data_IF_086717588461
#
_entry.id   IF_086717588461
#
_cell.length_a   1.000
_cell.length_b   1.000
_cell.length_c   1.000
_cell.angle_alpha   90.00
_cell.angle_beta   90.00
_cell.angle_gamma   90.00
#
_symmetry.space_group_name_H-M   'P 1'
#
loop_
_entity.id
_entity.type
_entity.pdbx_description
1 polymer ?
#
# COMPACT_ATOMS: atom_id res chain seq x y z
N UNK A 1 -14.46 -4.14 2.40
CA UNK A 1 -13.51 -3.32 1.32
C UNK A 1 -12.42 -3.82 1.76
N UNK A 2 -12.27 -4.25 3.08
CA UNK A 2 -10.81 -4.39 3.93
C UNK A 2 -10.56 -2.97 4.78
N UNK A 3 -9.28 -3.23 5.38
CA UNK A 3 -8.78 -2.28 6.00
C UNK A 3 -7.94 -0.83 5.71
N UNK A 4 -7.80 -1.05 4.13
CA UNK A 4 -6.80 -0.68 3.64
C UNK A 4 -6.94 -0.07 2.05
N UNK A 5 -8.45 0.21 2.16
CA UNK A 5 -9.35 0.81 1.26
C UNK A 5 -8.85 2.73 1.19
N UNK A 6 -7.93 2.96 -0.46
CA UNK A 6 -7.97 4.37 -0.77
C UNK A 6 -8.88 4.84 -1.07
N UNK A 7 -9.69 5.94 -1.11
CA UNK A 7 -10.88 6.91 -1.71
C UNK A 7 -10.49 7.94 -2.77
N UNK A 8 -10.89 8.06 -3.62
CA UNK A 8 -10.93 9.67 -4.62
C UNK A 8 -11.75 10.27 -4.95
N UNK A 9 -11.63 11.43 -4.82
CA UNK A 9 -12.38 12.37 -5.56
C UNK A 9 -11.45 12.97 -6.69
N UNK A 10 -11.60 12.25 -7.76
CA UNK A 10 -10.86 12.59 -8.87
C UNK A 10 -9.41 11.79 -9.00
N UNK A 11 -8.47 12.66 -8.59
CA UNK A 11 -7.49 12.98 -8.00
C UNK A 11 -6.95 12.82 -6.46
N UNK A 12 -7.84 13.11 -6.12
CA UNK A 12 -7.50 13.55 -4.74
C UNK A 12 -7.87 12.96 -3.59
N UNK A 13 -7.61 12.01 -2.58
CA UNK A 13 -7.12 11.32 -1.52
C UNK A 13 -8.46 12.00 -1.23
N UNK A 14 -9.58 11.56 -0.52
CA UNK A 14 -10.74 11.27 0.50
C UNK A 14 -10.64 9.96 1.41
N UNK A 15 -10.32 11.18 2.91
CA UNK A 15 -10.39 10.45 4.30
C UNK A 15 -11.56 9.93 4.83
N UNK A 16 -12.25 8.72 4.78
CA UNK A 16 -12.89 8.36 6.01
C UNK A 16 -13.09 8.96 6.83
N UNK A 17 -14.43 9.40 7.57
CA UNK A 17 -14.29 9.34 9.02
C UNK A 17 -14.34 8.42 9.77
N UNK A 18 -14.35 6.88 9.19
CA UNK A 18 -13.74 6.01 10.02
C UNK A 18 -14.13 5.01 8.96
N UNK A 19 -13.50 3.60 9.56
CA UNK A 19 -14.15 2.57 9.13
C UNK A 19 -14.18 1.53 10.43
N UNK A 20 -15.19 0.36 10.05
CA UNK A 20 -15.74 -0.01 10.57
C UNK A 20 -15.39 -1.66 10.49
N UNK A 21 -14.36 -2.47 11.22
CA UNK A 21 -13.52 -3.54 10.89
C UNK A 21 -15.05 -4.51 11.22
N UNK A 22 -15.81 -4.13 12.32
CA UNK A 22 -17.05 -5.64 12.31
C UNK A 22 -17.39 -5.89 11.13
N UNK A 23 -18.16 -4.99 10.32
CA UNK A 23 -18.97 -4.50 9.29
C UNK A 23 -18.34 -4.03 7.70
N UNK A 24 -17.09 -4.43 8.08
CA UNK A 24 -16.18 -3.83 7.21
C UNK A 24 -16.57 -2.72 6.23
N UNK A 25 -17.19 -1.89 6.45
CA UNK A 25 -17.61 -0.81 6.04
C UNK A 25 -16.56 0.21 6.18
N UNK A 26 -16.67 1.07 5.43
CA UNK A 26 -16.25 2.92 5.47
C UNK A 26 -17.11 3.71 5.21
N UNK A 27 -17.22 4.94 6.20
CA UNK A 27 -17.95 6.01 6.29
C UNK A 27 -17.08 7.25 5.62
N UNK A 28 -17.48 7.69 4.00
CA UNK A 28 -17.36 8.54 3.84
C UNK A 28 -18.63 9.95 4.08
N UNK A 29 -18.08 11.35 4.18
CA UNK A 29 -18.94 12.25 4.88
C UNK A 29 -18.65 13.71 4.31
N UNK A 30 -19.49 14.33 4.01
CA UNK A 30 -19.05 16.12 3.15
C UNK A 30 -18.82 15.80 2.33
N UNK A 31 -19.38 15.09 1.22
CA UNK A 31 -18.90 14.76 0.15
C UNK A 31 -20.59 15.41 -1.16
N UNK A 32 -19.98 16.66 -2.10
CA UNK A 32 -20.27 17.27 -2.61
C UNK A 32 -20.65 16.63 -3.79
N UNK A 33 -22.28 16.64 -4.91
CA UNK A 33 -22.95 15.93 -5.89
C UNK A 33 -21.28 15.74 -6.76
N UNK A 34 -20.64 16.63 -7.18
CA UNK A 34 -19.52 16.93 -7.87
C UNK A 34 -18.13 15.34 -7.40
N UNK A 35 -18.01 15.53 -6.33
CA UNK A 35 -17.23 14.69 -5.41
C UNK A 35 -17.67 12.91 -5.92
N UNK A 36 -18.97 12.73 -5.41
CA UNK A 36 -19.67 11.82 -5.62
C UNK A 36 -18.99 11.26 -7.49
N UNK A 37 -19.64 11.95 -8.29
CA UNK A 37 -19.03 11.83 -9.64
C UNK A 37 -18.27 11.10 -9.84
N UNK A 38 -17.05 11.60 -8.71
CA UNK A 38 -15.59 11.41 -9.54
C UNK A 38 -15.01 10.56 -8.17
N UNK A 39 -16.21 9.91 -7.45
CA UNK A 39 -15.43 9.00 -6.19
C UNK A 39 -15.06 7.61 -7.24
N UNK A 40 -14.42 7.36 -6.53
CA UNK A 40 -13.47 5.84 -6.94
C UNK A 40 -12.33 5.40 -5.64
N UNK A 41 -12.18 4.40 -5.59
CA UNK A 41 -11.18 3.44 -4.74
C UNK A 41 -10.62 2.84 -5.27
N UNK A 42 -8.75 2.80 -4.41
CA UNK A 42 -8.22 1.78 -4.28
C UNK A 42 -8.18 0.56 -3.79
N UNK A 43 -8.18 -0.89 -3.95
CA UNK A 43 -7.81 -1.99 -2.98
C UNK A 43 -7.24 -3.04 -3.63
N UNK A 44 -6.78 -3.41 -2.68
CA UNK A 44 -5.60 -5.05 -3.21
C UNK A 44 -7.23 -6.30 -3.59
N UNK A 45 -7.38 -6.94 -4.23
CA UNK A 45 -8.67 -7.86 -5.04
C UNK A 45 -8.28 -8.93 -3.88
N UNK A 46 -7.82 -9.07 -3.18
CA UNK A 46 -7.66 -10.12 -2.13
C UNK A 46 -8.05 -9.73 -0.75
N UNK A 47 -8.53 -8.35 -0.88
CA UNK A 47 -9.14 -7.77 0.49
C UNK A 47 -10.49 -7.82 0.24
N UNK A 48 -10.84 -8.02 -1.22
CA UNK A 48 -12.10 -7.83 -1.71
C UNK A 48 -13.37 -8.79 -1.15
N UNK A 49 -14.65 -8.86 -0.68
CA UNK A 49 -15.30 -10.09 -0.20
C UNK A 49 -16.62 -9.66 -0.64
N UNK A 50 -17.17 -10.26 -1.57
CA UNK A 50 -18.12 -10.64 -2.46
C UNK A 50 -19.14 -10.34 -0.96
N UNK A 51 -20.07 -9.32 -1.05
CA UNK A 51 -21.28 -9.14 -0.42
C UNK A 51 -22.35 -9.91 -0.92
N UNK A 52 -22.35 -10.62 -2.82
CA UNK A 52 -23.66 -10.73 -2.79
C UNK A 52 -22.65 -12.49 -3.96
N UNK A 53 -22.71 -13.56 -3.04
CA UNK A 53 -22.35 -14.93 -3.74
C UNK A 53 -23.07 -15.48 -4.89
N UNK A 54 -24.40 -15.14 -5.06
CA UNK A 54 -25.43 -15.23 -5.82
C UNK A 54 -25.35 -14.73 -7.20
N UNK A 55 -24.60 -13.46 -7.30
CA UNK A 55 -24.58 -12.92 -8.50
C UNK A 55 -23.07 -13.16 -9.29
N UNK A 56 -22.22 -12.92 -10.66
CA UNK A 56 -21.31 -13.15 -11.27
C UNK A 56 -20.59 -11.64 -10.55
N UNK A 57 -19.32 -12.01 -10.30
CA UNK A 57 -18.15 -10.60 -10.06
C UNK A 57 -18.33 -10.19 -8.17
N UNK A 58 -17.74 -9.60 -7.95
CA UNK A 58 -17.44 -9.17 -6.27
C UNK A 58 -18.28 -7.65 -6.38
N UNK A 59 -19.50 -8.12 -5.80
CA UNK A 59 -20.61 -7.37 -4.98
C UNK A 59 -19.74 -6.03 -4.05
N UNK A 60 -19.77 -5.27 -4.37
CA UNK A 60 -19.73 -3.98 -3.03
C UNK A 60 -20.46 -3.15 -2.66
N UNK A 61 -21.64 -3.63 -1.68
CA UNK A 61 -22.49 -2.37 -0.89
C UNK A 61 -22.32 -1.46 -0.92
N UNK A 62 -23.09 -0.55 -1.23
CA UNK A 62 -23.14 1.45 -1.15
C UNK A 62 -24.33 2.03 -0.41
N UNK A 63 -24.56 2.64 0.86
CA UNK A 63 -25.20 3.05 1.35
C UNK A 63 -25.18 4.65 1.14
N UNK A 64 -26.60 5.60 0.90
CA UNK A 64 -25.96 7.12 1.25
C UNK A 64 -27.14 7.88 1.20
N UNK A 65 -26.80 8.62 2.17
CA UNK A 65 -28.08 9.39 2.59
C UNK A 65 -27.47 10.89 2.72
N UNK A 66 -28.27 12.11 2.70
CA UNK A 66 -27.92 13.86 3.02
C UNK A 66 -28.28 13.78 4.63
N UNK A 67 -27.93 14.47 5.25
CA UNK A 67 -27.95 15.01 6.55
C UNK A 67 -28.15 16.75 6.34
N UNK A 68 -29.07 17.28 7.27
CA UNK A 68 -29.33 18.53 6.67
C UNK A 68 -28.92 19.19 8.06
N UNK A 69 -27.96 20.16 7.08
CA UNK A 69 -27.01 21.18 8.45
C UNK A 69 -27.42 21.94 9.03
N UNK A 70 -29.06 22.50 9.63
CA UNK A 70 -29.45 22.81 10.49
C UNK A 70 -30.18 21.93 12.12
N UNK A 71 -29.90 20.89 11.81
CA UNK A 71 -30.58 20.49 12.59
C UNK A 71 -30.30 18.61 13.10
N UNK A 72 -29.28 18.23 11.51
CA UNK A 72 -28.76 16.91 11.94
C UNK A 72 -29.85 15.92 11.64
N UNK A 73 -31.13 16.50 10.30
CA UNK A 73 -31.96 15.27 9.99
C UNK A 73 -31.51 14.82 9.36
N UNK A 74 -31.27 13.07 9.37
CA UNK A 74 -31.31 12.66 8.09
C UNK A 74 -32.53 11.82 7.27
N UNK A 75 -32.03 12.08 6.13
CA UNK A 75 -32.88 11.35 4.43
C UNK A 75 -33.08 10.15 4.87
N UNK A 76 -34.08 9.77 4.33
CA UNK A 76 -34.08 7.68 3.87
C UNK A 76 -32.81 7.58 3.65
N UNK A 77 -32.61 6.25 3.44
CA UNK A 77 -31.23 5.52 3.02
C UNK A 77 -31.45 5.15 1.81
N UNK A 78 -30.90 5.42 0.79
CA UNK A 78 -30.72 4.35 -0.23
C UNK A 78 -29.43 3.56 -0.20
N UNK A 79 -29.98 2.10 -0.99
CA UNK A 79 -28.90 1.04 -0.69
C UNK A 79 -28.97 1.06 -1.99
N UNK A 80 -27.28 0.83 -3.05
CA UNK A 80 -27.00 -0.07 -4.40
C UNK A 80 -26.17 -0.82 -4.05
N UNK A 81 -25.58 -1.40 -5.18
CA UNK A 81 -24.20 -2.32 -5.17
C UNK A 81 -23.38 -1.72 -6.19
N UNK A 82 -21.94 -1.57 -6.47
CA UNK A 82 -21.18 -1.68 -7.59
C UNK A 82 -20.68 -3.32 -7.98
N UNK A 83 -21.17 -3.45 -8.78
CA UNK A 83 -19.81 -4.80 -9.42
C UNK A 83 -18.95 -4.76 -9.79
N UNK A 84 -17.74 -5.13 -9.31
CA UNK A 84 -16.26 -4.82 -9.39
C UNK A 84 -15.89 -6.48 -10.55
N UNK A 85 -15.41 -6.10 -11.73
CA UNK A 85 -14.21 -6.80 -12.37
C UNK A 85 -12.99 -6.65 -12.19
N UNK A 86 -12.14 -8.00 -11.69
CA UNK A 86 -11.10 -7.62 -11.32
C UNK A 86 -10.23 -8.79 -12.52
N UNK A 87 -9.26 -8.22 -12.91
CA UNK A 87 -8.13 -9.05 -13.84
C UNK A 87 -6.94 -9.77 -13.08
N UNK A 88 -6.33 -10.15 -12.73
CA UNK A 88 -5.09 -10.86 -12.25
C UNK A 88 -4.03 -9.74 -13.20
N UNK A 89 -3.29 -9.25 -12.06
CA UNK A 89 -1.74 -8.54 -12.80
C UNK A 89 -0.86 -9.27 -12.65
N UNK A 90 -0.55 -9.91 -13.56
CA UNK A 90 0.40 -11.18 -13.98
C UNK A 90 1.72 -10.16 -13.96
N UNK A 91 2.83 -10.97 -13.39
CA UNK A 91 4.29 -10.42 -14.02
C UNK A 91 4.95 -10.97 -15.03
N UNK A 92 5.20 -9.97 -16.01
CA UNK A 92 5.85 -10.16 -17.18
C UNK A 92 7.14 -10.46 -17.09
N UNK A 93 8.02 -9.33 -18.63
CA UNK A 93 9.36 -9.72 -18.18
C UNK A 93 9.99 -8.20 -18.51
N UNK A 94 8.77 -7.20 -18.21
CA UNK A 94 9.16 -5.65 -18.33
C UNK A 94 8.53 -5.01 -16.89
N UNK A 95 8.60 -4.09 -16.69
CA UNK A 95 8.37 -3.36 -15.68
C UNK A 95 7.19 -3.10 -15.16
N UNK A 96 7.30 -4.22 -14.44
CA UNK A 96 5.58 -4.59 -13.44
C UNK A 96 4.76 -3.40 -11.99
N UNK A 97 3.77 -3.23 -11.75
CA UNK A 97 3.27 -2.30 -10.40
C UNK A 97 2.48 -3.32 -10.39
N UNK A 98 2.80 -3.78 -9.19
CA UNK A 98 1.71 -4.28 -8.09
C UNK A 98 1.14 -3.83 -6.99
N UNK A 99 -0.10 -3.89 -6.13
CA UNK A 99 -0.21 -3.55 -4.89
C UNK A 99 0.01 -4.75 -4.26
N UNK A 100 0.47 -4.51 -3.11
CA UNK A 100 0.46 -5.67 -1.75
C UNK A 100 -0.93 -6.21 -1.44
N UNK A 101 -0.96 -7.51 -2.27
CA UNK A 101 -1.90 -7.93 -1.70
C UNK A 101 -2.23 -9.15 -0.50
N UNK A 102 -1.24 -8.75 0.08
CA UNK A 102 -0.88 -9.98 0.91
C UNK A 102 -0.93 -11.87 0.54
N UNK A 103 -0.30 -11.81 -0.91
CA UNK A 103 0.07 -12.83 -1.21
C UNK A 103 1.31 -12.99 -2.00
N UNK A 104 1.55 -13.70 -2.36
CA UNK A 104 2.91 -13.74 -3.31
C UNK A 104 3.08 -13.34 -4.35
N UNK A 105 4.29 -12.71 -4.98
CA UNK A 105 4.21 -12.03 -6.27
C UNK A 105 5.95 -12.21 -6.31
N UNK A 106 5.97 -12.73 -7.92
CA UNK A 106 7.13 -12.96 -8.52
C UNK A 106 6.94 -11.83 -9.77
N UNK A 107 8.00 -10.66 -9.48
CA UNK A 107 8.53 -9.54 -10.65
C UNK A 107 8.80 -9.90 -11.84
N UNK A 108 9.36 -11.34 -12.14
CA UNK A 108 10.59 -11.95 -12.93
C UNK A 108 11.05 -11.03 -13.47
N UNK A 109 11.59 -10.57 -14.72
CA UNK A 109 12.57 -10.15 -15.38
C UNK A 109 11.99 -8.58 -14.86
N UNK A 110 12.52 -7.51 -14.93
CA UNK A 110 11.94 -6.06 -14.58
C UNK A 110 12.37 -5.04 -14.00
N UNK A 111 12.20 -4.34 -13.57
CA UNK A 111 12.43 -3.28 -12.56
C UNK A 111 10.98 -3.18 -12.25
N UNK A 112 10.67 -4.27 -11.11
CA UNK A 112 9.22 -4.18 -10.41
C UNK A 112 9.18 -3.73 -9.23
N UNK A 113 7.67 -3.30 -9.25
CA UNK A 113 7.48 -2.59 -8.19
C UNK A 113 6.20 -2.79 -7.39
N UNK A 114 6.27 -2.81 -6.24
CA UNK A 114 5.60 -3.49 -5.09
C UNK A 114 5.05 -1.99 -4.13
N UNK A 115 3.60 -1.74 -4.19
CA UNK A 115 3.37 -0.74 -3.83
C UNK A 115 2.58 -0.72 -2.33
N UNK A 116 2.68 -0.69 -1.62
CA UNK A 116 1.88 -0.72 -0.04
C UNK A 116 0.30 0.26 -0.32
N UNK A 117 -0.38 -0.14 0.95
CA UNK A 117 -1.73 -0.01 0.63
C UNK A 117 -1.48 1.65 1.87
N UNK A 118 -2.82 2.46 1.33
CA UNK A 118 -2.98 3.49 2.04
C UNK A 118 -3.30 3.25 4.00
N UNK A 119 -2.07 3.90 4.35
CA UNK A 119 -1.38 3.45 6.07
C UNK A 119 -1.35 2.15 6.21
N UNK A 120 -1.09 1.71 5.63
CA UNK A 120 -0.56 -0.27 5.58
C UNK A 120 0.90 -0.22 6.60
N UNK A 121 1.11 -0.94 7.86
CA UNK A 121 2.39 -1.21 8.26
C UNK A 121 2.32 -2.80 7.48
N UNK A 122 3.18 -3.17 7.16
CA UNK A 122 4.16 -4.32 7.24
C UNK A 122 5.25 -4.92 7.79
N UNK A 123 5.28 -6.38 8.22
CA UNK A 123 6.15 -6.49 8.28
C UNK A 123 7.61 -6.99 7.55
N UNK A 124 8.77 -6.95 8.03
CA UNK A 124 9.60 -7.18 7.14
C UNK A 124 10.23 -8.95 6.85
N UNK A 125 9.49 -9.44 7.67
CA UNK A 125 9.44 -10.80 7.54
C UNK A 125 8.02 -11.29 6.62
N UNK A 126 7.67 -10.33 6.95
CA UNK A 126 6.07 -10.83 5.37
C UNK A 126 6.81 -10.40 4.47
N UNK A 127 6.99 -8.98 3.93
CA UNK A 127 7.58 -8.30 2.71
C UNK A 127 8.95 -9.92 2.10
N UNK A 128 9.69 -10.15 2.93
CA UNK A 128 10.56 -11.32 2.85
C UNK A 128 9.73 -12.61 2.04
N UNK A 129 8.75 -13.07 2.56
CA UNK A 129 8.26 -14.49 2.17
C UNK A 129 7.63 -14.11 1.32
N UNK A 130 6.72 -12.93 0.73
CA UNK A 130 6.20 -12.48 -0.41
C UNK A 130 6.46 -12.04 -1.40
N UNK A 131 7.26 -11.26 -1.46
CA UNK A 131 8.28 -10.96 -3.01
C UNK A 131 9.26 -11.78 -2.99
N UNK A 132 9.61 -11.47 -4.27
CA UNK A 132 10.71 -12.04 -5.09
C UNK A 132 10.42 -11.43 -6.24
N UNK A 133 11.89 -11.17 -6.76
CA UNK A 133 12.52 -10.32 -7.94
C UNK A 133 11.75 -9.23 -7.71
N UNK A 134 11.70 -8.09 -7.24
CA UNK A 134 11.05 -6.97 -7.20
C UNK A 134 12.58 -5.48 -6.31
N UNK A 135 12.68 -5.24 -7.48
CA UNK A 135 12.97 -4.04 -7.22
C UNK A 135 13.22 -2.52 -6.81
N UNK A 136 11.78 -2.76 -6.37
CA UNK A 136 11.44 -1.38 -5.28
C UNK A 136 9.91 -1.50 -4.85
N UNK A 137 9.73 -1.22 -3.62
CA UNK A 137 8.68 -0.93 -2.90
C UNK A 137 8.39 0.05 -2.85
N UNK A 138 7.18 0.29 -2.78
CA UNK A 138 6.54 1.92 -3.08
C UNK A 138 5.61 2.29 -1.72
N UNK A 139 6.35 3.02 -1.21
CA UNK A 139 5.49 3.60 0.17
C UNK A 139 4.70 4.96 0.00
N UNK A 140 4.78 5.68 -1.12
CA UNK A 140 4.20 7.06 -1.58
C UNK A 140 2.81 7.42 -1.83
N UNK A 141 1.94 6.00 -1.41
CA UNK A 141 0.46 5.86 -1.57
C UNK A 141 0.19 6.32 -0.17
N UNK A 142 -0.58 7.86 -0.63
CA UNK A 142 -0.77 9.15 0.75
C UNK A 142 -1.32 8.23 1.88
N UNK A 143 -0.68 8.66 2.99
CA UNK A 143 -0.86 8.35 4.70
C UNK A 143 0.09 7.13 5.32
N UNK A 144 0.72 7.28 6.01
CA UNK A 144 1.81 6.97 7.07
C UNK A 144 2.14 5.43 6.99
N UNK A 145 2.86 4.67 5.88
CA UNK A 145 3.13 3.85 5.68
C UNK A 145 4.11 3.24 6.37
N UNK A 146 4.45 1.50 6.96
CA UNK A 146 5.29 1.12 7.57
C UNK A 146 6.09 -0.10 7.51
N UNK A 147 7.46 0.02 7.18
CA UNK A 147 7.73 -1.30 7.48
C UNK A 147 8.71 -1.47 8.28
N UNK A 148 7.99 -2.28 9.19
CA UNK A 148 8.77 -3.00 10.63
C UNK A 148 9.55 -3.45 10.74
N UNK A 149 9.86 -4.07 12.43
CA UNK A 149 10.71 -5.19 12.36
C UNK A 149 12.11 -5.58 12.14
N UNK A 150 12.32 -4.63 11.79
CA UNK A 150 13.90 -4.57 11.24
C UNK A 150 14.51 -5.41 9.66
N UNK A 151 14.40 -4.51 8.70
CA UNK A 151 14.82 -5.28 7.35
C UNK A 151 15.90 -5.04 7.60
N UNK A 152 16.36 -6.59 7.00
CA UNK A 152 17.98 -7.23 7.18
C UNK A 152 18.33 -7.43 5.86
N UNK A 153 20.04 -7.28 5.76
CA UNK A 153 20.65 -7.49 4.54
C UNK A 153 19.85 -8.59 3.59
N UNK A 154 19.71 -10.17 4.15
CA UNK A 154 18.74 -11.20 3.89
C UNK A 154 16.97 -10.67 3.48
N UNK A 155 16.65 -10.13 4.15
CA UNK A 155 15.47 -9.94 4.02
C UNK A 155 15.37 -9.30 2.27
N UNK A 156 16.13 -8.10 2.18
CA UNK A 156 16.63 -7.61 0.77
C UNK A 156 17.00 -8.39 0.06
N UNK A 157 17.85 -8.89 -0.20
CA UNK A 157 18.02 -10.03 -0.51
C UNK A 157 17.51 -10.77 -1.24
N UNK A 158 16.27 -11.22 -0.34
CA UNK A 158 15.08 -12.41 -0.40
C UNK A 158 14.08 -11.38 -1.55
N UNK A 159 13.74 -10.27 -1.49
CA UNK A 159 12.93 -9.49 -2.15
C UNK A 159 13.44 -9.57 -3.28
N UNK A 160 14.93 -8.65 -3.31
CA UNK A 160 15.24 -8.69 -4.79
C UNK A 160 15.76 -9.79 -4.97
N UNK A 161 15.78 -11.06 -4.67
CA UNK A 161 15.41 -12.46 -5.33
C UNK A 161 17.08 -12.59 -5.83
N UNK A 162 18.37 -11.66 -5.71
CA UNK A 162 19.88 -11.93 -5.70
C UNK A 162 20.82 -11.21 -4.45
N UNK A 163 21.88 -11.96 -4.16
CA UNK A 163 22.69 -11.54 -3.28
C UNK A 163 23.42 -10.21 -3.67
N UNK A 164 23.10 -9.34 -4.90
CA UNK A 164 24.21 -8.28 -5.16
C UNK A 164 22.95 -7.93 -6.10
N UNK A 165 23.00 -6.26 -5.95
CA UNK A 165 22.25 -5.64 -6.35
C UNK A 165 21.90 -4.30 -5.56
N UNK A 166 20.34 -3.84 -5.72
CA UNK A 166 19.87 -2.43 -5.11
C UNK A 166 18.38 -2.70 -5.05
N UNK A 167 17.50 -2.72 -3.88
CA UNK A 167 16.83 -2.69 -3.52
C UNK A 167 16.29 -1.18 -3.19
N UNK A 168 15.16 -0.45 -3.59
CA UNK A 168 14.85 0.99 -3.39
C UNK A 168 13.52 1.03 -2.82
N UNK A 169 13.36 2.08 -1.53
CA UNK A 169 12.53 2.10 -0.67
C UNK A 169 11.93 3.60 -1.38
N UNK A 170 10.44 3.51 -2.16
CA UNK A 170 10.58 4.68 -2.21
C UNK A 170 9.12 5.13 -1.53
N UNK A 171 8.81 6.93 -1.12
CA UNK A 171 7.95 7.41 -0.23
C UNK A 171 8.25 8.60 0.43
N UNK A 172 7.89 9.08 1.40
CA UNK A 172 7.69 10.27 1.90
C UNK A 172 8.07 10.60 3.45
N UNK A 173 7.88 11.69 3.92
CA UNK A 173 8.00 12.17 5.10
C UNK A 173 6.85 11.57 6.15
N UNK A 174 5.96 10.97 5.91
CA UNK A 174 4.44 10.58 6.43
C UNK A 174 5.14 8.60 6.79
N UNK A 175 6.01 8.63 6.19
CA UNK A 175 6.23 6.96 5.99
C UNK A 175 7.70 6.81 6.92
N UNK A 176 7.62 5.34 7.26
CA UNK A 176 9.05 5.07 8.32
C UNK A 176 9.94 3.51 8.09
N UNK A 177 10.59 2.84 8.36
CA UNK A 177 11.42 1.77 8.32
C UNK A 177 12.22 1.68 8.81
N UNK A 178 11.98 0.66 9.36
CA UNK A 178 12.94 0.02 10.80
C UNK A 178 14.07 -1.01 10.31
N UNK A 179 15.24 -0.57 10.10
CA UNK A 179 15.80 -1.45 9.86
C UNK A 179 16.99 -2.25 11.20
N UNK A 180 17.43 -3.19 11.00
CA UNK A 180 18.17 -4.26 12.13
C UNK A 180 19.43 -3.30 12.26
N UNK A 181 19.46 -3.34 13.61
CA UNK A 181 20.84 -2.89 14.33
C UNK A 181 21.66 -4.07 14.58
N UNK A 182 22.14 -4.31 13.45
CA UNK A 182 23.21 -5.90 14.15
C UNK A 182 24.11 -5.26 13.18
N UNK A 183 24.97 -3.78 12.55
CA UNK A 183 26.08 -3.37 11.87
C UNK A 183 25.99 -4.09 10.74
N UNK A 184 25.07 -4.84 10.19
CA UNK A 184 24.35 -5.10 8.96
C UNK A 184 24.27 -3.68 7.01
N UNK A 185 23.86 -3.19 7.77
CA UNK A 185 23.70 -1.81 7.54
C UNK A 185 24.96 -0.98 7.33
N UNK A 186 25.52 -0.45 6.62
CA UNK A 186 26.76 0.81 6.67
C UNK A 186 25.61 1.97 5.77
N UNK A 187 25.97 3.19 6.58
CA UNK A 187 25.65 4.40 5.65
C UNK A 187 26.94 5.68 5.97
N UNK A 188 26.77 6.64 5.21
CA UNK A 188 27.38 7.93 5.58
C UNK A 188 26.68 8.81 5.71
N UNK A 189 25.03 8.70 5.43
CA UNK A 189 23.83 9.88 5.37
C UNK A 189 23.99 10.89 4.66
N UNK A 190 24.73 10.58 3.54
CA UNK A 190 24.31 11.20 2.32
C UNK A 190 23.95 10.97 1.31
N UNK A 191 23.13 12.06 1.11
CA UNK A 191 21.58 12.03 0.58
C UNK A 191 22.52 12.21 -0.98
N UNK A 192 21.87 11.08 -2.18
CA UNK A 192 22.13 11.48 -3.72
C UNK A 192 21.12 10.96 -4.39
N UNK A 193 20.35 12.01 -5.63
CA UNK A 193 19.62 11.44 -6.06
C UNK A 193 18.24 11.33 -5.67
N UNK A 194 17.95 11.96 -4.30
CA UNK A 194 16.78 11.74 -3.65
C UNK A 194 16.66 10.76 -2.43
N UNK A 195 17.66 10.12 -2.31
CA UNK A 195 18.07 8.81 -1.19
C UNK A 195 19.22 8.41 -0.48
N UNK A 196 19.48 8.20 0.43
CA UNK A 196 20.24 7.71 1.72
C UNK A 196 20.09 6.01 1.15
N UNK A 197 21.59 5.80 1.25
CA UNK A 197 22.37 5.04 0.54
C UNK A 197 23.14 3.88 1.48
N UNK A 198 22.43 2.81 1.56
CA UNK A 198 22.98 1.32 2.81
C UNK A 198 23.62 0.73 1.89
N UNK A 199 24.42 0.19 2.76
CA UNK A 199 25.66 -1.01 1.56
C UNK A 199 25.83 -1.63 2.82
N UNK A 200 25.46 -3.22 2.69
CA UNK A 200 25.56 -4.17 3.47
C UNK A 200 27.46 -4.92 3.33
N UNK A 201 28.16 -5.78 4.09
CA UNK A 201 29.39 -6.11 3.87
C UNK A 201 29.52 -6.83 2.95
N UNK A 202 28.34 -7.32 2.14
CA UNK A 202 28.18 -8.30 1.02
C UNK A 202 28.25 -6.71 -0.49
N UNK A 203 28.10 -6.14 -0.11
CA UNK A 203 27.77 -5.02 -1.18
C UNK A 203 26.64 -5.32 -1.84
N UNK A 204 25.61 -5.77 -1.36
CA UNK A 204 24.59 -5.25 -1.72
C UNK A 204 24.14 -3.96 -1.07
N UNK A 205 23.22 -3.03 -1.50
CA UNK A 205 22.84 -1.70 -1.16
C UNK A 205 21.18 -1.86 -1.50
N UNK A 206 21.03 -0.87 -0.32
CA UNK A 206 19.66 -0.52 -0.26
C UNK A 206 19.47 0.89 -0.39
N UNK A 207 18.35 1.57 -1.10
CA UNK A 207 18.37 2.80 -1.70
C UNK A 207 17.28 3.11 -0.42
N UNK A 208 16.79 3.97 0.10
CA UNK A 208 15.53 5.08 0.74
C UNK A 208 15.19 5.82 0.52
N UNK A 209 14.75 6.48 0.44
CA UNK A 209 13.88 8.05 0.15
C UNK A 209 14.56 8.69 1.18
N UNK A 210 15.13 9.70 1.35
CA UNK A 210 15.59 10.52 1.94
C UNK A 210 14.83 11.30 2.91
N UNK A 211 13.32 11.41 2.28
CA UNK A 211 12.30 11.79 3.11
C UNK A 211 11.74 11.19 4.61
N UNK A 212 11.73 9.60 4.30
CA UNK A 212 11.13 8.82 4.94
C UNK A 212 11.79 9.04 6.33
N UNK A 213 11.24 8.31 7.21
CA UNK A 213 11.75 8.33 8.76
C UNK A 213 12.57 7.01 9.18
N UNK A 214 13.55 6.68 9.11
CA UNK A 214 14.43 5.76 9.37
C UNK A 214 14.96 5.29 10.77
N UNK A 215 14.26 4.32 11.20
CA UNK A 215 14.46 3.56 12.81
C UNK A 215 15.78 2.72 12.99
N UNK A 216 16.33 2.27 14.04
CA UNK A 216 16.53 0.82 14.30
C UNK A 216 16.24 0.27 15.31
N UNK A 217 16.15 -1.06 15.22
CA UNK A 217 15.61 -1.89 16.07
C UNK A 217 16.45 -3.07 16.34
N UNK A 218 16.67 -4.29 17.89
CA UNK A 218 17.58 -5.03 18.28
C UNK A 218 17.02 -6.25 17.70
#
# INVERSE_FOLDING_TARGET
LGEYAAFYSGATLVTPSGYDVGSDTYTLSGLTQDDLDNLSFVQAASALTDQDGGAADTQISISAYTTESSNSDQSATVNGSLTVYLDEVLATTGDDIFINSGNPVDGNAGNDTVMLRVGESIDHSALASLLEEVETIDLSVEGANTISGGLSESDAQSIFGSTSGTLTIDGDGDDSVELLDGGEWSTTGAISGGYITYTSDSGFTLQIDADINVSYVI
#
